data_IF_487901488785
#
_entry.id   IF_487901488785
#
_cell.length_a   1.000
_cell.length_b   1.000
_cell.length_c   1.000
_cell.angle_alpha   90.00
_cell.angle_beta   90.00
_cell.angle_gamma   90.00
#
_symmetry.space_group_name_H-M   'P 1'
#
loop_
_entity.id
_entity.type
_entity.pdbx_description
1 polymer ?
#
# COMPACT_ATOMS: atom_id res chain seq x y z
N UNK A 1 34.00 -40.08 -66.04
CA UNK A 1 34.69 -40.43 -65.12
C UNK A 1 35.69 -39.50 -64.51
N UNK A 2 35.20 -39.27 -63.08
CA UNK A 2 35.42 -38.52 -62.12
C UNK A 2 36.20 -37.33 -61.54
N UNK A 3 35.52 -36.05 -61.88
CA UNK A 3 36.51 -35.11 -60.78
C UNK A 3 36.05 -35.21 -59.43
N UNK A 4 36.56 -35.38 -57.96
CA UNK A 4 35.82 -35.60 -57.02
C UNK A 4 36.51 -34.36 -55.87
N UNK A 5 35.31 -33.38 -55.27
CA UNK A 5 35.42 -32.94 -53.97
C UNK A 5 36.66 -31.94 -53.66
N UNK A 6 36.26 -30.70 -52.72
CA UNK A 6 35.72 -29.77 -52.89
C UNK A 6 36.44 -28.54 -52.68
N UNK A 7 35.56 -27.02 -52.85
CA UNK A 7 36.51 -25.60 -52.52
C UNK A 7 35.48 -25.75 -51.28
N UNK A 8 36.44 -24.98 -49.64
CA UNK A 8 35.92 -24.39 -48.72
C UNK A 8 36.84 -23.35 -48.65
N UNK A 9 37.21 -22.29 -48.37
CA UNK A 9 35.54 -21.45 -47.64
C UNK A 9 36.11 -21.21 -46.16
N UNK A 10 36.61 -20.22 -45.87
CA UNK A 10 36.66 -19.33 -44.69
C UNK A 10 37.10 -19.75 -43.44
N UNK A 11 37.57 -18.69 -42.43
CA UNK A 11 37.38 -18.33 -41.56
C UNK A 11 38.78 -18.61 -40.42
N UNK A 12 39.60 -17.60 -39.94
CA UNK A 12 40.17 -17.27 -38.78
C UNK A 12 39.66 -17.39 -37.77
N UNK A 13 39.93 -18.19 -36.92
CA UNK A 13 39.71 -18.27 -34.96
C UNK A 13 39.96 -16.80 -34.83
N UNK A 14 38.61 -16.44 -34.45
CA UNK A 14 38.30 -15.83 -33.35
C UNK A 14 37.06 -15.53 -32.96
N UNK A 15 36.99 -15.02 -31.02
CA UNK A 15 36.05 -14.15 -30.31
C UNK A 15 35.55 -16.06 -29.70
N UNK A 16 35.53 -16.01 -28.58
CA UNK A 16 34.72 -16.23 -27.59
C UNK A 16 33.01 -16.00 -27.11
N UNK A 17 32.25 -16.70 -27.23
CA UNK A 17 31.21 -15.69 -27.02
C UNK A 17 30.89 -16.01 -25.91
N UNK A 18 30.48 -15.01 -24.98
CA UNK A 18 30.43 -14.23 -24.23
C UNK A 18 28.70 -14.60 -23.85
N UNK A 19 28.29 -15.59 -23.33
CA UNK A 19 27.07 -15.83 -23.66
C UNK A 19 26.80 -14.79 -21.95
N UNK A 20 25.86 -13.45 -22.25
CA UNK A 20 25.88 -12.13 -21.64
C UNK A 20 25.23 -12.62 -20.25
N UNK A 21 26.21 -12.39 -19.42
CA UNK A 21 25.15 -12.71 -17.73
C UNK A 21 24.23 -11.45 -17.59
N UNK A 22 24.49 -10.95 -18.33
CA UNK A 22 23.09 -10.10 -18.44
C UNK A 22 21.72 -10.48 -18.53
N UNK A 23 21.48 -11.38 -19.63
CA UNK A 23 20.48 -12.20 -19.67
C UNK A 23 19.89 -13.02 -18.40
N UNK A 24 20.87 -13.46 -18.01
CA UNK A 24 20.49 -14.45 -16.72
C UNK A 24 20.24 -13.26 -15.65
N UNK A 25 20.54 -11.94 -15.28
CA UNK A 25 20.55 -11.14 -14.81
C UNK A 25 18.79 -10.59 -14.91
N UNK A 26 18.64 -10.42 -16.28
CA UNK A 26 17.17 -9.83 -16.64
C UNK A 26 16.27 -10.50 -16.58
N UNK A 27 16.69 -12.30 -15.97
CA UNK A 27 15.24 -13.30 -16.02
C UNK A 27 15.22 -13.42 -14.37
N UNK A 28 16.27 -12.88 -13.42
CA UNK A 28 16.04 -12.75 -11.95
C UNK A 28 15.21 -11.45 -11.69
N UNK A 29 15.45 -10.38 -12.38
CA UNK A 29 15.28 -9.33 -12.01
C UNK A 29 13.43 -9.09 -12.51
N UNK A 30 13.22 -9.98 -13.76
CA UNK A 30 12.30 -9.82 -14.08
C UNK A 30 10.86 -11.15 -13.34
N UNK A 31 11.65 -12.00 -12.61
CA UNK A 31 10.55 -12.24 -11.37
C UNK A 31 10.64 -11.74 -10.63
N UNK A 32 11.57 -10.87 -10.02
CA UNK A 32 11.56 -9.69 -8.65
C UNK A 32 10.68 -8.99 -9.34
N UNK A 33 10.37 -8.21 -10.15
CA UNK A 33 9.47 -7.28 -11.20
C UNK A 33 8.22 -7.66 -10.65
N UNK A 34 7.99 -8.82 -10.29
CA UNK A 34 6.08 -9.23 -10.74
C UNK A 34 5.68 -9.61 -9.07
N UNK A 35 6.24 -8.97 -7.79
CA UNK A 35 5.94 -8.94 -6.84
C UNK A 35 5.85 -7.18 -5.98
N UNK A 36 6.02 -6.39 -7.02
CA UNK A 36 5.38 -5.39 -6.40
C UNK A 36 4.24 -4.98 -5.79
N UNK A 37 3.78 -5.61 -4.69
CA UNK A 37 2.50 -5.23 -3.91
C UNK A 37 2.71 -3.83 -4.50
N UNK A 38 1.66 -3.66 -5.13
CA UNK A 38 1.06 -2.58 -5.94
C UNK A 38 -0.26 -1.68 -5.16
N UNK A 39 0.45 -0.76 -3.64
CA UNK A 39 -0.31 -0.22 -2.71
C UNK A 39 -0.71 1.16 -3.83
N UNK A 40 -2.24 1.36 -3.53
CA UNK A 40 -2.89 2.18 -3.60
C UNK A 40 -3.11 3.45 -2.97
N UNK A 41 -3.22 4.35 -3.02
CA UNK A 41 -3.64 5.58 -2.59
C UNK A 41 -4.84 6.47 -2.87
N UNK A 42 -5.75 6.65 -1.91
CA UNK A 42 -6.99 7.94 -1.97
C UNK A 42 -6.77 8.86 -0.97
N UNK A 43 -6.78 10.14 -1.26
CA UNK A 43 -6.93 11.22 -0.78
C UNK A 43 -8.60 11.48 0.34
N UNK A 44 -8.43 11.95 1.35
CA UNK A 44 -9.60 11.89 2.22
C UNK A 44 -9.34 12.65 3.64
N UNK A 45 -10.63 12.84 4.18
CA UNK A 45 -10.64 13.50 5.27
C UNK A 45 -11.44 12.92 6.65
N UNK A 46 -10.89 12.83 7.91
CA UNK A 46 -11.47 11.93 8.93
C UNK A 46 -11.45 12.83 10.08
N UNK A 47 -12.30 12.33 10.92
CA UNK A 47 -12.73 13.76 12.03
C UNK A 47 -13.45 12.44 12.88
N UNK A 48 -12.51 12.86 14.65
CA UNK A 48 -13.00 11.97 15.78
C UNK A 48 -13.18 12.89 17.19
N UNK A 49 -13.87 11.82 17.86
CA UNK A 49 -14.42 12.63 19.00
C UNK A 49 -14.86 11.53 19.96
N UNK A 50 -14.62 11.77 21.00
CA UNK A 50 -14.75 10.67 22.28
C UNK A 50 -14.32 9.24 21.94
N UNK A 51 -15.04 8.37 21.72
CA UNK A 51 -15.01 6.82 20.85
C UNK A 51 -15.20 6.99 19.49
N UNK A 52 -16.14 8.35 18.92
CA UNK A 52 -16.15 8.42 17.22
C UNK A 52 -15.65 8.47 16.11
N UNK A 53 -15.14 7.34 15.13
CA UNK A 53 -14.23 8.09 13.78
C UNK A 53 -15.63 8.19 13.00
N UNK A 54 -15.10 8.87 12.14
CA UNK A 54 -16.00 9.22 11.07
C UNK A 54 -15.23 9.73 9.75
N UNK A 55 -15.17 10.30 8.45
CA UNK A 55 -15.19 10.36 7.38
C UNK A 55 -15.07 9.56 6.00
N UNK A 56 -14.43 10.20 4.68
CA UNK A 56 -14.22 10.41 3.74
C UNK A 56 -13.39 9.66 2.76
N UNK A 57 -12.97 9.42 1.89
CA UNK A 57 -11.98 8.85 0.69
C UNK A 57 -12.00 9.03 -0.91
N UNK A 58 -11.73 9.30 -1.44
CA UNK A 58 -11.72 9.30 -2.95
C UNK A 58 -10.68 8.41 -3.58
N UNK A 59 -11.19 7.30 -4.53
CA UNK A 59 -10.40 6.58 -5.12
C UNK A 59 -11.02 6.22 -6.15
N UNK A 60 -10.27 6.17 -7.31
CA UNK A 60 -10.72 5.32 -8.64
C UNK A 60 -11.96 5.61 -8.99
N UNK A 61 -12.46 7.26 -8.83
CA UNK A 61 -13.80 7.85 -8.87
C UNK A 61 -15.04 7.19 -7.98
N UNK A 62 -14.87 6.94 -6.93
CA UNK A 62 -15.54 6.32 -5.72
C UNK A 62 -15.12 7.18 -4.71
N UNK A 63 -16.28 7.21 -3.83
CA UNK A 63 -16.79 7.93 -2.49
C UNK A 63 -16.74 6.46 -1.72
N UNK A 64 -15.70 6.47 -0.46
CA UNK A 64 -15.77 5.35 0.59
C UNK A 64 -15.91 6.22 1.50
N UNK A 65 -17.01 5.91 2.43
CA UNK A 65 -17.58 6.15 3.71
C UNK A 65 -16.88 5.35 4.25
N UNK A 66 -16.21 6.22 5.77
CA UNK A 66 -15.83 5.51 6.87
C UNK A 66 -16.42 5.92 8.18
N UNK A 67 -16.75 5.13 8.84
CA UNK A 67 -17.25 5.29 10.03
C UNK A 67 -15.96 4.17 11.30
N UNK A 68 -16.23 4.30 12.76
CA UNK A 68 -15.20 3.53 13.37
C UNK A 68 -15.79 3.71 14.54
N UNK A 69 -15.07 3.25 15.52
CA UNK A 69 -15.31 3.27 16.84
C UNK A 69 -13.73 3.22 17.80
N UNK A 70 -12.66 3.94 18.15
CA UNK A 70 -12.09 4.01 19.37
C UNK A 70 -11.87 3.00 20.49
N UNK A 71 -11.55 2.30 21.14
CA UNK A 71 -11.95 1.71 22.69
C UNK A 71 -11.56 2.26 23.30
N UNK A 72 -10.88 3.51 23.65
CA UNK A 72 -10.78 4.57 24.30
C UNK A 72 -10.76 5.81 23.98
N UNK A 73 -11.66 6.74 24.80
CA UNK A 73 -11.82 8.23 24.33
C UNK A 73 -10.44 8.79 23.95
N UNK A 74 -10.89 9.44 22.68
CA UNK A 74 -9.74 10.53 21.98
C UNK A 74 -10.45 12.20 21.93
N UNK A 75 -9.06 13.14 22.43
CA UNK A 75 -9.54 14.62 21.96
C UNK A 75 -10.66 14.45 20.55
N UNK A 76 -11.28 15.89 20.74
CA UNK A 76 -11.92 16.47 19.46
C UNK A 76 -10.71 16.64 18.27
N UNK A 77 -10.45 16.08 16.98
CA UNK A 77 -9.34 16.25 16.06
C UNK A 77 -10.54 16.12 14.58
N UNK A 78 -9.53 17.11 14.02
CA UNK A 78 -10.00 17.51 12.49
C UNK A 78 -8.81 16.91 11.52
N UNK A 79 -8.67 16.06 10.71
CA UNK A 79 -7.99 15.89 9.52
C UNK A 79 -8.22 15.69 8.02
N UNK A 80 -8.54 17.02 7.59
CA UNK A 80 -8.83 17.50 6.76
C UNK A 80 -8.13 17.03 5.44
N UNK A 81 -6.83 16.79 5.33
CA UNK A 81 -6.02 16.10 4.08
C UNK A 81 -5.11 14.89 4.75
N UNK A 82 -6.20 13.53 4.92
CA UNK A 82 -5.28 12.11 5.02
C UNK A 82 -5.19 11.08 3.64
N UNK A 83 -4.04 10.79 4.01
CA UNK A 83 -4.02 9.73 2.74
C UNK A 83 -4.07 8.32 3.64
N UNK A 84 -4.86 7.61 3.00
CA UNK A 84 -5.34 6.26 2.99
C UNK A 84 -4.71 5.12 2.07
N UNK A 85 -3.52 4.30 2.27
CA UNK A 85 -3.02 3.49 1.60
C UNK A 85 -3.83 1.95 1.93
N UNK A 86 -3.63 1.31 0.68
CA UNK A 86 -4.64 -0.14 0.43
C UNK A 86 -3.77 -1.08 -0.73
N UNK A 87 -4.03 -2.10 -0.94
CA UNK A 87 -4.20 -3.26 -1.55
C UNK A 87 -4.79 -2.69 -3.01
N UNK A 88 -6.09 -3.21 -2.67
CA UNK A 88 -7.44 -3.11 -4.08
C UNK A 88 -8.86 -2.75 -3.59
N UNK A 89 -8.96 -2.10 -4.18
CA UNK A 89 -10.71 -1.42 -3.87
C UNK A 89 -11.12 -1.94 -3.24
N UNK A 90 -11.75 -3.18 -3.52
CA UNK A 90 -12.21 -4.42 -3.55
C UNK A 90 -11.97 -4.29 -1.75
N UNK A 91 -10.72 -4.72 -1.78
CA UNK A 91 -10.38 -5.25 -0.38
C UNK A 91 -10.93 -4.82 0.94
N UNK A 92 -11.09 -3.20 0.59
CA UNK A 92 -11.82 -2.02 1.43
C UNK A 92 -13.09 -2.29 2.25
N UNK A 93 -13.91 -3.02 1.29
CA UNK A 93 -15.22 -3.46 1.98
C UNK A 93 -15.58 -4.11 3.12
N UNK A 94 -15.75 -3.38 4.23
CA UNK A 94 -16.30 -4.35 5.52
C UNK A 94 -15.54 -3.19 6.45
N UNK A 95 -15.36 -4.26 7.55
CA UNK A 95 -14.62 -4.23 9.09
C UNK A 95 -13.16 -4.35 9.14
N UNK A 96 -12.18 -3.57 9.53
CA UNK A 96 -10.89 -3.42 9.99
C UNK A 96 -10.96 -3.09 11.29
N UNK A 97 -9.76 -3.84 12.05
CA UNK A 97 -9.63 -3.72 13.10
C UNK A 97 -8.37 -2.62 13.24
N UNK A 98 -8.69 -1.79 14.27
CA UNK A 98 -7.21 -0.77 14.33
C UNK A 98 -5.66 -1.43 15.30
N UNK A 99 -4.85 -1.52 14.55
CA UNK A 99 -3.20 -2.13 14.84
C UNK A 99 -2.64 -1.60 15.96
N UNK A 100 -2.25 -2.56 17.19
CA UNK A 100 -2.08 -2.34 18.47
C UNK A 100 -0.44 -2.45 18.54
N UNK A 101 0.12 -3.50 17.34
CA UNK A 101 1.41 -3.57 17.12
C UNK A 101 2.18 -2.93 16.66
N UNK A 102 3.47 -3.44 16.23
CA UNK A 102 4.60 -2.46 15.86
C UNK A 102 5.28 -2.35 14.86
N UNK A 103 4.20 -0.45 13.41
CA UNK A 103 4.65 0.28 14.84
C UNK A 103 2.55 0.67 14.93
N UNK A 104 2.62 1.35 16.19
CA UNK A 104 1.55 1.13 16.66
C UNK A 104 0.36 2.22 15.79
N UNK A 105 -0.73 2.27 16.34
CA UNK A 105 -1.86 3.64 15.41
C UNK A 105 -1.54 4.17 16.55
N UNK A 106 -2.00 5.42 16.34
CA UNK A 106 -1.68 6.53 17.26
C UNK A 106 -2.87 7.68 16.76
N UNK A 107 -3.51 8.99 17.75
CA UNK A 107 -3.91 9.96 17.61
C UNK A 107 -3.19 11.02 18.53
N UNK A 108 -2.40 12.07 17.23
CA UNK A 108 -0.96 12.29 17.60
C UNK A 108 -1.78 14.11 18.35
N UNK A 109 -0.34 14.88 18.75
CA UNK A 109 -0.51 15.72 18.31
C UNK A 109 -0.84 16.69 17.46
N UNK A 110 0.18 16.52 16.00
CA UNK A 110 -0.39 17.10 15.20
C UNK A 110 -0.71 16.34 14.06
N UNK A 111 -1.01 14.83 13.98
CA UNK A 111 -0.85 14.01 13.06
C UNK A 111 -1.72 12.70 13.31
N UNK A 112 -2.08 11.87 12.23
CA UNK A 112 -2.37 10.38 12.87
C UNK A 112 -1.98 9.52 12.03
N UNK A 113 -1.91 8.32 12.77
CA UNK A 113 -1.66 7.20 11.97
C UNK A 113 -2.46 6.12 12.65
N UNK A 114 -3.46 5.34 11.61
CA UNK A 114 -3.83 4.48 11.69
C UNK A 114 -3.67 3.41 10.96
N UNK A 115 -3.28 2.14 11.57
CA UNK A 115 -2.45 0.47 11.08
C UNK A 115 -4.48 -0.36 11.26
N UNK A 116 -4.54 -0.53 9.91
CA UNK A 116 -5.79 -1.60 10.01
C UNK A 116 -5.68 -3.16 9.58
N UNK A 117 -5.95 -3.90 9.87
CA UNK A 117 -6.00 -5.63 9.35
C UNK A 117 -7.47 -5.86 9.64
N UNK A 118 -7.84 -6.32 8.53
CA UNK A 118 -9.29 -7.36 8.58
C UNK A 118 -9.24 -8.49 8.95
N UNK A 119 -10.35 -9.44 8.96
CA UNK A 119 -10.51 -10.70 8.68
C UNK A 119 -9.53 -11.51 8.18
N UNK A 120 -9.54 -11.76 6.96
CA UNK A 120 -8.42 -11.91 5.87
C UNK A 120 -6.97 -11.66 5.85
N UNK A 121 -6.52 -10.81 7.13
CA UNK A 121 -5.66 -10.51 6.69
C UNK A 121 -4.86 -9.12 5.83
N UNK A 122 -6.23 -8.69 5.06
CA UNK A 122 -5.98 -7.19 4.55
C UNK A 122 -5.72 -6.38 4.90
N UNK A 123 -4.76 -5.59 4.78
CA UNK A 123 -3.98 -4.02 5.59
C UNK A 123 -5.05 -2.90 4.72
N UNK A 124 -4.88 -2.11 5.33
CA UNK A 124 -4.50 -0.28 5.09
C UNK A 124 -4.46 0.23 6.10
N UNK A 125 -3.46 1.10 5.38
CA UNK A 125 -3.32 2.88 6.81
C UNK A 125 -4.02 3.67 6.26
N UNK A 126 -3.82 4.58 7.49
CA UNK A 126 -4.83 6.43 6.98
C UNK A 126 -3.38 6.92 7.96
N UNK A 127 -2.49 7.80 7.42
CA UNK A 127 -2.21 8.97 7.76
C UNK A 127 -2.03 10.26 7.19
N UNK A 128 -1.97 10.79 7.97
CA UNK A 128 -1.97 12.58 7.48
C UNK A 128 -1.88 13.74 9.16
N UNK A 129 -1.74 15.14 8.71
CA UNK A 129 -1.48 15.68 9.70
C UNK A 129 -2.85 16.20 9.87
N UNK A 130 -3.41 16.63 11.71
CA UNK A 130 -4.45 17.21 12.56
C UNK A 130 -4.22 18.59 12.36
N UNK A 131 -5.11 19.70 12.26
CA UNK A 131 -5.75 20.79 11.90
C UNK A 131 -7.05 21.12 12.70
N UNK A 132 -7.03 21.78 14.14
CA UNK A 132 -5.61 21.92 14.78
C UNK A 132 -5.09 20.67 15.44
N UNK A 133 -3.85 20.95 16.02
CA UNK A 133 -3.04 20.49 16.86
C UNK A 133 -3.91 20.03 17.99
N UNK A 134 -4.05 18.68 18.66
CA UNK A 134 -4.48 17.99 19.58
C UNK A 134 -3.63 17.89 21.14
N UNK A 135 -3.93 17.76 22.23
CA UNK A 135 -3.12 18.03 23.55
C UNK A 135 -1.53 17.44 23.47
N UNK A 136 -1.84 15.87 22.59
CA UNK A 136 -0.72 15.38 22.93
C UNK A 136 -1.05 13.84 21.83
N UNK A 137 -0.22 13.06 22.26
CA UNK A 137 0.15 11.77 21.06
C UNK A 137 -0.58 10.55 22.20
N UNK A 138 -1.39 10.11 21.61
CA UNK A 138 -2.41 8.73 22.07
C UNK A 138 -2.17 7.61 21.71
N UNK A 139 -1.88 6.20 21.76
CA UNK A 139 -1.97 5.32 20.70
C UNK A 139 -3.56 4.86 21.36
N UNK A 140 -3.73 4.25 20.13
CA UNK A 140 -5.33 3.82 19.70
C UNK A 140 -5.44 2.50 19.06
N UNK A 141 -6.22 1.59 20.06
CA UNK A 141 -7.32 0.71 19.11
C UNK A 141 -8.59 0.94 18.71
N UNK A 142 -9.76 -0.46 18.31
CA UNK A 142 -10.68 -0.26 17.59
C UNK A 142 -10.79 -0.82 16.76
N UNK A 143 -11.83 -0.21 15.93
CA UNK A 143 -11.88 -1.12 14.56
C UNK A 143 -12.55 0.42 13.67
N UNK A 144 -12.67 0.45 12.41
CA UNK A 144 -12.76 0.84 11.34
C UNK A 144 -13.69 0.53 10.16
N UNK A 145 -15.10 0.83 9.45
CA UNK A 145 -15.57 0.26 8.83
C UNK A 145 -15.25 0.90 7.21
N UNK A 146 -15.15 0.55 6.12
CA UNK A 146 -15.48 1.11 5.00
C UNK A 146 -16.82 0.45 4.05
N UNK A 147 -17.54 1.66 3.92
CA UNK A 147 -18.36 1.42 2.76
C UNK A 147 -18.45 2.45 1.34
N UNK A 148 -18.82 1.65 0.44
CA UNK A 148 -18.69 2.37 -0.37
C UNK A 148 -19.84 3.34 0.10
N UNK A 149 -20.24 4.77 -0.35
CA UNK A 149 -21.42 5.38 -0.86
C UNK A 149 -22.02 4.95 -2.39
N UNK A 150 -22.97 4.55 -2.37
CA UNK A 150 -24.03 4.51 -3.19
C UNK A 150 -24.87 5.64 -3.93
#
# INVERSE_FOLDING_TARGET
MAAKRPKSGDVVLHTATTVEADTLYLMKASTVAIYLHRQMTAQGSLRGFGQNLQGRFFAEGNQIEVTGSFSQSVDNFDAPSVTLTYEDLADLQGTYNIVIDVPPSYVGAADLSLNLKNVQNKTASISGPMVPPTSGRQSVSGFVRFGWAM
#
